data_IF_031627374758
#
_entry.id   IF_031627374758
#
_cell.length_a   1.000
_cell.length_b   1.000
_cell.length_c   1.000
_cell.angle_alpha   90.00
_cell.angle_beta   90.00
_cell.angle_gamma   90.00
#
_symmetry.space_group_name_H-M   'P 1'
#
loop_
_entity.id
_entity.type
_entity.pdbx_description
1 polymer ?
#
# COMPACT_ATOMS: atom_id res chain seq x y z
N UNK A 1 -20.00 9.80 33.42
CA UNK A 1 -19.61 7.88 33.34
C UNK A 1 -18.90 7.60 31.83
N UNK A 2 -18.17 7.95 31.65
CA UNK A 2 -17.31 6.88 30.18
C UNK A 2 -17.01 5.44 30.75
N UNK A 3 -18.59 4.86 29.68
CA UNK A 3 -17.79 3.42 29.30
C UNK A 3 -16.74 3.41 28.12
N UNK A 4 -15.30 2.49 28.97
CA UNK A 4 -14.60 2.06 27.88
C UNK A 4 -15.04 1.13 27.86
N UNK A 5 -15.44 0.54 26.52
CA UNK A 5 -15.52 -1.23 25.82
C UNK A 5 -14.35 -1.40 25.77
N UNK A 6 -13.91 -2.31 26.31
CA UNK A 6 -12.06 -2.88 26.22
C UNK A 6 -12.41 -4.09 25.10
N UNK A 7 -12.25 -3.56 23.83
CA UNK A 7 -12.36 -5.05 22.45
C UNK A 7 -11.55 -5.87 23.30
N UNK A 8 -11.81 -7.18 23.89
CA UNK A 8 -11.49 -8.55 24.09
C UNK A 8 -10.16 -9.18 23.09
N UNK A 9 -9.67 -8.40 22.67
CA UNK A 9 -8.87 -9.24 21.25
C UNK A 9 -7.89 -10.20 21.96
N UNK A 10 -8.69 -11.40 20.91
CA UNK A 10 -8.62 -12.90 20.88
C UNK A 10 -6.81 -12.85 21.07
N UNK A 11 -5.72 -13.37 21.80
CA UNK A 11 -4.19 -13.55 22.36
C UNK A 11 -4.23 -14.98 22.47
N UNK A 12 -2.66 -15.34 21.86
CA UNK A 12 -2.99 -16.72 21.36
C UNK A 12 -0.77 -16.69 22.03
N UNK A 13 -0.61 -17.66 23.00
CA UNK A 13 0.67 -18.22 23.28
C UNK A 13 0.93 -18.94 22.75
N UNK A 14 2.34 -18.92 21.77
CA UNK A 14 2.81 -20.04 20.69
C UNK A 14 4.49 -20.05 21.20
N UNK A 15 4.69 -20.98 20.57
CA UNK A 15 6.45 -21.64 20.81
C UNK A 15 6.98 -20.59 19.57
N UNK A 16 8.26 -20.34 19.83
CA UNK A 16 9.25 -19.84 18.55
C UNK A 16 8.94 -20.51 17.38
N UNK A 17 9.13 -21.77 17.74
CA UNK A 17 8.74 -22.72 16.41
C UNK A 17 7.44 -22.26 15.58
N UNK A 18 6.52 -22.32 16.63
CA UNK A 18 4.71 -22.09 16.00
C UNK A 18 5.18 -21.05 15.03
N UNK A 19 5.71 -19.75 15.85
CA UNK A 19 5.68 -18.37 15.54
C UNK A 19 6.32 -18.56 13.88
N UNK A 20 7.76 -18.88 13.65
CA UNK A 20 8.30 -18.82 12.30
C UNK A 20 7.48 -20.03 11.69
N UNK A 21 6.73 -20.82 11.71
CA UNK A 21 6.11 -21.53 11.04
C UNK A 21 4.64 -20.73 10.57
N UNK A 22 4.00 -20.16 11.48
CA UNK A 22 3.09 -18.78 11.02
C UNK A 22 3.34 -18.00 10.52
N UNK A 23 4.52 -17.23 10.41
CA UNK A 23 4.85 -16.44 9.39
C UNK A 23 5.38 -17.07 8.26
N UNK A 24 6.08 -18.08 8.65
CA UNK A 24 6.39 -18.35 6.91
C UNK A 24 4.97 -18.50 6.32
N UNK A 25 3.87 -19.25 7.31
CA UNK A 25 2.53 -19.75 6.32
C UNK A 25 1.91 -17.89 5.27
N UNK A 26 2.13 -17.19 6.35
CA UNK A 26 1.65 -15.87 6.10
C UNK A 26 2.37 -15.19 5.42
N UNK A 27 3.64 -15.43 5.35
CA UNK A 27 4.80 -14.91 3.67
C UNK A 27 4.46 -15.53 3.31
N UNK A 28 4.13 -16.90 3.20
CA UNK A 28 3.73 -17.43 2.10
C UNK A 28 2.07 -17.13 0.71
N UNK A 29 1.60 -16.89 2.28
CA UNK A 29 0.31 -16.31 1.50
C UNK A 29 0.09 -14.96 1.10
N UNK A 30 0.80 -14.03 1.52
CA UNK A 30 0.83 -12.44 1.46
C UNK A 30 -0.27 -12.30 2.23
N UNK A 31 -0.51 -12.83 3.47
CA UNK A 31 -1.51 -12.64 4.45
C UNK A 31 -0.72 -11.21 5.49
N UNK A 32 -1.46 -10.68 6.15
CA UNK A 32 -1.09 -9.51 6.66
C UNK A 32 -0.64 -10.01 8.27
N UNK A 33 0.66 -9.72 8.86
CA UNK A 33 0.70 -10.10 10.12
C UNK A 33 0.96 -9.13 11.07
N UNK A 34 0.00 -8.75 11.91
CA UNK A 34 0.27 -7.74 13.24
C UNK A 34 0.20 -8.06 14.24
N UNK A 35 1.71 -8.04 14.68
CA UNK A 35 2.38 -8.30 15.98
C UNK A 35 2.15 -7.37 16.74
N UNK A 36 1.46 -7.25 17.76
CA UNK A 36 0.91 -6.34 19.03
C UNK A 36 2.21 -6.65 19.93
N UNK A 37 3.33 -5.97 20.09
CA UNK A 37 4.21 -6.18 20.83
C UNK A 37 4.50 -5.13 21.92
N UNK A 38 4.20 -5.19 23.15
CA UNK A 38 3.54 -4.72 24.17
C UNK A 38 5.36 -3.79 24.52
N UNK A 39 5.46 -2.73 24.61
CA UNK A 39 6.19 -1.97 24.78
C UNK A 39 7.16 -1.60 26.05
N UNK A 40 8.52 -2.18 25.98
CA UNK A 40 9.41 -1.43 27.05
C UNK A 40 10.59 -1.25 26.42
N UNK A 41 10.98 -0.02 26.64
CA UNK A 41 11.94 1.16 27.03
C UNK A 41 13.20 1.23 25.55
N UNK A 42 12.87 2.23 25.43
CA UNK A 42 14.68 3.25 24.80
C UNK A 42 15.11 2.69 23.78
N UNK A 43 15.86 3.62 22.59
CA UNK A 43 15.93 5.06 22.93
C UNK A 43 16.99 5.19 22.02
N UNK A 44 17.02 6.22 21.06
CA UNK A 44 17.89 6.96 20.66
C UNK A 44 17.74 8.02 18.78
N UNK A 45 17.65 9.34 19.34
CA UNK A 45 18.10 10.15 18.22
C UNK A 45 19.14 9.96 17.64
N UNK A 46 19.18 9.96 16.40
CA UNK A 46 20.70 10.56 15.75
C UNK A 46 20.02 11.48 14.44
N UNK A 47 20.02 12.94 14.53
CA UNK A 47 19.85 13.61 13.33
C UNK A 47 21.34 14.34 12.65
N UNK A 48 20.91 14.39 11.55
CA UNK A 48 22.07 15.11 10.60
C UNK A 48 21.77 15.69 9.32
N UNK A 49 21.47 16.82 8.99
CA UNK A 49 21.54 17.86 7.92
C UNK A 49 22.65 17.26 6.83
N UNK A 50 22.10 17.36 5.51
CA UNK A 50 23.03 18.43 4.49
C UNK A 50 21.99 18.17 3.35
N UNK A 51 22.26 19.09 2.28
CA UNK A 51 21.21 19.76 1.50
C UNK A 51 22.34 19.74 0.16
N UNK A 52 21.31 19.11 -1.26
CA UNK A 52 21.33 20.13 -1.88
C UNK A 52 20.89 19.19 -3.43
N UNK A 53 19.97 19.67 -4.20
CA UNK A 53 19.79 20.30 -5.65
C UNK A 53 20.51 19.26 -6.28
N UNK A 54 19.47 18.62 -7.46
CA UNK A 54 19.72 18.60 -8.65
C UNK A 54 17.95 18.38 -9.29
N UNK A 55 17.68 19.45 -10.15
CA UNK A 55 16.86 19.62 -11.33
C UNK A 55 17.82 19.10 -11.88
N UNK A 56 17.19 17.74 -13.00
CA UNK A 56 17.27 17.98 -14.10
C UNK A 56 15.73 17.21 -14.34
N UNK A 57 15.34 18.06 -15.69
CA UNK A 57 14.31 17.71 -16.38
C UNK A 57 14.84 17.36 -17.42
N UNK A 58 13.57 15.89 -17.66
CA UNK A 58 14.02 15.22 -19.17
C UNK A 58 12.12 14.38 -19.05
N UNK A 59 11.75 15.22 -20.16
CA UNK A 59 10.89 15.00 -21.33
C UNK A 59 9.36 14.19 -21.19
N UNK A 60 8.51 14.51 -21.03
CA UNK A 60 7.53 14.12 -21.41
C UNK A 60 7.28 13.48 -22.71
N UNK A 61 6.82 12.11 -22.10
CA UNK A 61 6.40 11.16 -23.09
C UNK A 61 4.39 11.09 -22.14
N UNK A 62 4.10 11.85 -22.91
CA UNK A 62 2.52 11.86 -22.36
C UNK A 62 1.61 10.90 -23.36
N UNK A 63 1.56 9.57 -22.28
CA UNK A 63 0.47 9.11 -23.08
C UNK A 63 -0.93 9.78 -22.98
N UNK A 64 -2.16 9.08 -24.16
CA UNK A 64 -2.96 9.82 -24.15
C UNK A 64 -4.30 8.88 -23.09
N UNK A 65 -3.98 9.76 -21.79
CA UNK A 65 -5.11 9.13 -20.74
C UNK A 65 -4.89 9.77 -19.67
N UNK A 66 -3.92 10.43 -19.61
CA UNK A 66 -3.25 11.34 -17.74
C UNK A 66 -3.32 12.87 -17.88
N UNK A 67 -5.30 13.47 -18.58
CA UNK A 67 -5.74 14.36 -18.22
C UNK A 67 -6.00 15.04 -16.28
N UNK A 68 -5.09 14.99 -15.84
CA UNK A 68 -5.06 15.26 -14.21
C UNK A 68 -3.70 15.65 -13.69
N UNK A 69 -3.02 16.03 -12.92
CA UNK A 69 -1.65 15.34 -12.19
C UNK A 69 -2.02 14.42 -11.66
N UNK A 70 -1.27 13.45 -11.79
CA UNK A 70 -0.95 11.82 -10.99
C UNK A 70 -0.88 12.67 -9.51
N UNK A 71 -1.71 11.98 -8.45
CA UNK A 71 -1.36 12.34 -6.99
C UNK A 71 0.65 11.85 -6.35
N UNK A 72 0.94 11.09 -7.17
CA UNK A 72 2.92 11.13 -7.31
C UNK A 72 3.25 12.43 -8.15
N UNK A 73 2.95 13.52 -8.69
CA UNK A 73 3.89 14.41 -9.06
C UNK A 73 4.29 14.99 -8.36
N UNK A 74 4.30 15.14 -7.29
CA UNK A 74 4.98 15.32 -5.95
C UNK A 74 5.60 14.36 -5.41
N UNK A 75 7.27 14.14 -5.56
CA UNK A 75 7.88 13.10 -4.90
C UNK A 75 7.65 12.89 -3.30
N UNK A 76 7.49 11.46 -2.70
CA UNK A 76 7.26 11.75 -1.29
C UNK A 76 7.95 11.31 -0.28
N UNK A 77 8.46 11.88 0.72
CA UNK A 77 9.63 11.21 1.20
C UNK A 77 9.81 10.15 1.80
N UNK A 78 8.46 9.73 2.27
CA UNK A 78 8.55 8.37 2.62
C UNK A 78 8.88 7.16 1.47
N UNK A 79 8.40 7.73 0.05
CA UNK A 79 8.40 6.38 -0.91
C UNK A 79 9.90 6.13 -1.15
N UNK A 80 10.89 6.41 -0.43
CA UNK A 80 12.48 5.84 -0.46
C UNK A 80 12.82 5.36 -2.27
N UNK A 81 14.43 5.37 -2.30
CA UNK A 81 15.22 5.25 -3.41
C UNK A 81 14.90 3.85 -4.48
N UNK A 82 13.85 2.93 -3.60
CA UNK A 82 13.42 2.25 -4.63
C UNK A 82 14.59 0.38 -4.39
N UNK A 83 14.45 -0.30 -4.77
CA UNK A 83 15.59 -1.74 -4.72
C UNK A 83 15.22 -2.49 -6.13
N UNK A 84 16.39 -3.26 -5.78
CA UNK A 84 16.22 -4.71 -7.02
C UNK A 84 15.08 -5.23 -7.19
N UNK A 85 14.40 -6.35 -7.75
CA UNK A 85 13.43 -7.41 -8.04
C UNK A 85 14.13 -7.97 -6.97
N UNK A 86 12.99 -8.37 -5.88
CA UNK A 86 12.91 -9.28 -4.73
C UNK A 86 11.79 -9.73 -4.50
N UNK A 87 11.60 -10.56 -3.50
CA UNK A 87 10.37 -11.46 -2.98
C UNK A 87 9.80 -10.64 -1.97
N UNK A 88 10.46 -9.86 -1.04
CA UNK A 88 10.21 -9.17 0.11
C UNK A 88 9.77 -7.62 -0.45
N UNK A 89 9.64 -7.51 -1.59
CA UNK A 89 9.25 -6.06 -2.76
C UNK A 89 7.39 -6.04 -2.40
N UNK A 90 6.98 -7.11 -2.42
CA UNK A 90 5.55 -7.10 -1.84
C UNK A 90 5.09 -6.32 -0.58
N UNK A 91 5.72 -6.77 0.45
CA UNK A 91 5.62 -5.74 2.09
C UNK A 91 5.79 -4.60 1.63
N UNK A 92 6.98 -4.18 0.99
CA UNK A 92 6.94 -2.76 0.79
C UNK A 92 5.93 -2.14 -0.14
N UNK A 93 5.55 -2.41 -1.01
CA UNK A 93 4.84 -1.81 -1.94
C UNK A 93 3.55 -2.04 -1.02
N UNK A 94 3.11 -3.12 -0.47
CA UNK A 94 1.71 -3.08 0.39
C UNK A 94 1.89 -1.77 1.39
N UNK A 95 3.09 -1.40 2.07
CA UNK A 95 2.84 -0.28 2.55
C UNK A 95 3.20 0.98 2.31
N UNK A 96 3.48 0.79 1.05
CA UNK A 96 3.51 1.97 0.31
C UNK A 96 1.70 2.23 -0.36
N UNK A 97 1.82 1.54 -1.08
CA UNK A 97 -0.24 1.53 -1.13
C UNK A 97 -0.93 2.01 0.19
N UNK A 98 -0.58 1.02 1.15
CA UNK A 98 -1.12 2.08 2.29
C UNK A 98 -1.64 3.46 2.83
N UNK A 99 0.27 4.06 2.34
CA UNK A 99 0.28 5.29 2.75
C UNK A 99 -0.03 6.48 1.94
N UNK A 100 -0.28 5.74 0.44
CA UNK A 100 -0.79 6.27 -0.75
C UNK A 100 -2.41 6.58 -0.46
N UNK A 101 -3.24 5.39 0.01
CA UNK A 101 -4.16 5.15 -0.14
C UNK A 101 -4.57 6.09 1.54
N UNK A 102 -4.08 6.15 2.42
CA UNK A 102 -4.28 7.13 3.80
C UNK A 102 -4.58 9.00 3.33
N UNK A 103 -3.20 9.13 2.34
CA UNK A 103 -2.86 10.45 2.06
C UNK A 103 -3.99 10.53 0.66
N UNK A 104 -4.55 10.02 0.17
CA UNK A 104 -5.42 10.17 -1.04
C UNK A 104 -6.91 10.39 0.16
N UNK A 105 -7.33 9.42 1.25
CA UNK A 105 -8.37 9.57 1.91
C UNK A 105 -8.33 11.27 2.67
N UNK A 106 -7.14 11.30 3.42
CA UNK A 106 -7.41 12.65 4.30
C UNK A 106 -7.77 13.73 3.47
N UNK A 107 -6.91 13.78 1.82
CA UNK A 107 -7.31 14.99 1.05
C UNK A 107 -8.78 14.89 0.01
N UNK A 108 -9.36 13.65 0.90
CA UNK A 108 -10.70 13.32 0.54
C UNK A 108 -10.67 12.84 -1.41
N UNK A 109 -9.23 12.53 -1.75
CA UNK A 109 -9.55 12.41 -3.50
C UNK A 109 -10.95 11.22 -3.67
N UNK A 110 -10.86 10.28 -3.08
CA UNK A 110 -11.83 9.45 -3.17
C UNK A 110 -13.22 9.74 -3.43
N UNK A 111 -13.49 10.88 -3.10
CA UNK A 111 -14.62 11.74 -3.36
C UNK A 111 -14.56 12.02 -5.05
N UNK A 112 -13.68 12.21 -5.33
CA UNK A 112 -13.35 12.49 -6.83
C UNK A 112 -13.94 12.08 -8.09
N UNK A 113 -14.71 12.48 -8.77
CA UNK A 113 -15.31 12.03 -10.03
C UNK A 113 -14.45 10.38 -11.00
N UNK A 114 -13.28 11.01 -10.83
CA UNK A 114 -12.26 10.06 -11.98
C UNK A 114 -11.96 8.91 -11.17
N UNK A 115 -12.11 8.83 -10.08
CA UNK A 115 -11.62 8.05 -9.12
C UNK A 115 -12.42 7.32 -9.00
N UNK A 116 -14.28 7.40 -8.40
CA UNK A 116 -15.15 6.75 -8.47
C UNK A 116 -15.71 6.08 -9.86
N UNK A 117 -15.38 6.69 -11.06
CA UNK A 117 -15.57 6.30 -12.38
C UNK A 117 -14.58 5.32 -13.08
N UNK A 118 -13.64 5.08 -12.27
CA UNK A 118 -12.56 3.97 -12.33
C UNK A 118 -13.20 2.87 -11.62
N UNK A 119 -13.11 2.82 -10.53
CA UNK A 119 -14.05 2.31 -9.23
C UNK A 119 -15.17 1.51 -10.02
N UNK A 120 -16.38 2.13 -10.06
CA UNK A 120 -16.99 1.93 -11.16
C UNK A 120 -16.62 0.90 -12.32
N UNK A 121 -15.84 1.42 -13.11
CA UNK A 121 -15.95 0.70 -14.39
C UNK A 121 -14.98 -0.68 -14.42
N UNK A 122 -14.12 -0.95 -12.47
CA UNK A 122 -13.52 -1.83 -12.61
C UNK A 122 -14.42 -3.09 -11.88
N UNK A 123 -15.40 -2.55 -11.42
CA UNK A 123 -16.75 -3.15 -10.39
C UNK A 123 -17.44 -4.11 -11.66
N UNK A 124 -17.51 -3.37 -12.61
CA UNK A 124 -18.64 -3.72 -13.88
C UNK A 124 -17.61 -4.99 -14.54
N UNK A 125 -16.53 -4.48 -14.40
CA UNK A 125 -15.85 -6.21 -15.18
C UNK A 125 -15.60 -7.04 -14.56
N UNK A 126 -15.31 -6.28 -13.04
CA UNK A 126 -14.64 -8.47 -12.47
C UNK A 126 -16.23 -8.91 -11.58
N UNK A 127 -17.39 -8.13 -11.75
CA UNK A 127 -18.36 -8.86 -11.41
C UNK A 127 -19.41 -9.43 -12.61
N UNK A 128 -19.12 -10.73 -13.05
CA UNK A 128 -20.42 -11.44 -13.76
C UNK A 128 -21.36 -11.85 -12.64
N UNK A 129 -21.10 -11.25 -11.54
CA UNK A 129 -22.67 -12.20 -10.47
C UNK A 129 -23.54 -10.82 -9.92
N UNK A 130 -24.30 -10.90 -10.07
CA UNK A 130 -25.76 -9.55 -9.21
C UNK A 130 -25.70 -9.68 -8.23
N UNK A 131 -24.64 -10.04 -7.42
CA UNK A 131 -24.22 -9.68 -6.12
C UNK A 131 -24.44 -8.40 -5.96
N UNK A 132 -25.24 -7.58 -5.06
CA UNK A 132 -24.65 -6.11 -4.62
C UNK A 132 -23.85 -6.13 -3.59
N UNK A 133 -22.52 -6.56 -3.44
CA UNK A 133 -21.76 -6.53 -2.65
C UNK A 133 -21.16 -5.03 -2.67
N UNK A 134 -21.70 -4.56 -0.77
CA UNK A 134 -21.32 -3.16 -0.77
C UNK A 134 -20.09 -2.92 -0.75
N UNK A 135 -19.00 -2.70 -2.04
CA UNK A 135 -17.85 -2.83 -2.27
C UNK A 135 -16.95 -1.30 -1.23
N UNK A 136 -16.59 -2.01 0.19
CA UNK A 136 -15.81 -0.66 0.85
C UNK A 136 -14.40 -0.22 0.03
N UNK A 137 -13.71 -1.23 -0.78
CA UNK A 137 -12.36 -1.02 -0.74
C UNK A 137 -12.74 0.04 -1.76
N UNK A 138 -11.05 0.90 -1.49
CA UNK A 138 -10.86 2.12 -2.69
C UNK A 138 -9.88 1.71 -4.08
N UNK A 139 -10.14 1.61 -5.02
CA UNK A 139 -9.16 1.29 -6.47
C UNK A 139 -7.79 2.36 -5.77
N UNK A 140 -6.50 2.18 -6.01
CA UNK A 140 -5.40 2.63 -5.88
C UNK A 140 -5.30 3.07 -7.53
N UNK A 141 -4.50 4.68 -7.88
CA UNK A 141 -4.70 5.19 -8.88
C UNK A 141 -3.63 4.13 -9.52
N UNK A 142 -3.75 4.23 -11.22
CA UNK A 142 -2.56 3.42 -12.01
C UNK A 142 -1.45 4.26 -11.99
N UNK A 143 -1.43 5.43 -11.74
CA UNK A 143 0.55 6.13 -11.90
C UNK A 143 0.93 6.22 -10.61
N UNK A 144 0.06 5.44 -9.37
CA UNK A 144 1.04 4.99 -7.99
C UNK A 144 1.05 3.65 -7.83
N UNK A 145 0.38 3.16 -8.74
CA UNK A 145 0.36 0.84 -9.33
C UNK A 145 1.86 1.09 -9.46
N UNK A 146 1.89 2.03 -11.13
CA UNK A 146 3.16 1.99 -11.54
C UNK A 146 4.28 2.28 -11.15
N UNK A 147 4.43 3.50 -10.52
CA UNK A 147 5.49 4.26 -10.05
C UNK A 147 5.79 3.19 -8.21
N UNK A 148 4.91 2.27 -7.78
CA UNK A 148 5.35 1.93 -6.80
C UNK A 148 5.90 0.61 -7.37
N UNK A 149 5.81 0.30 -8.50
CA UNK A 149 5.99 -1.20 -8.65
C UNK A 149 7.17 -1.09 -9.79
N UNK A 150 7.72 0.51 -10.41
CA UNK A 150 8.76 0.37 -11.19
C UNK A 150 9.97 0.63 -9.99
N UNK A 151 9.54 0.66 -8.73
CA UNK A 151 10.63 1.47 -7.54
C UNK A 151 10.91 -0.02 -7.07
N UNK A 152 9.96 -0.88 -6.69
CA UNK A 152 9.89 -2.63 -5.70
C UNK A 152 9.81 -3.04 -6.92
N UNK A 153 10.13 -3.61 -8.02
CA UNK A 153 9.99 -4.68 -8.81
C UNK A 153 9.29 -5.91 -8.45
N UNK A 154 8.87 -6.92 -9.23
CA UNK A 154 8.71 -8.28 -8.54
C UNK A 154 9.74 -9.12 -9.26
N UNK A 155 10.23 -10.24 -8.50
CA UNK A 155 10.88 -11.10 -9.21
C UNK A 155 10.63 -11.90 -10.91
N UNK A 156 11.34 -11.57 -12.10
CA UNK A 156 10.56 -12.09 -13.18
C UNK A 156 9.84 -13.81 -12.81
N UNK A 157 9.69 -14.25 -12.19
CA UNK A 157 8.92 -15.18 -12.00
C UNK A 157 7.68 -15.64 -11.12
N UNK A 158 7.40 -13.92 -10.23
CA UNK A 158 5.93 -13.61 -9.49
C UNK A 158 5.33 -12.30 -10.43
N UNK A 159 4.09 -12.92 -10.91
CA UNK A 159 3.73 -11.69 -11.81
C UNK A 159 2.91 -10.93 -10.60
N UNK A 160 2.68 -9.45 -10.94
CA UNK A 160 1.31 -8.95 -9.83
C UNK A 160 0.19 -9.38 -9.69
N UNK A 161 -0.09 -9.53 -8.43
CA UNK A 161 -1.34 -9.50 -7.75
C UNK A 161 -2.47 -8.57 -8.46
N UNK A 162 -3.80 -8.31 -9.05
CA UNK A 162 -4.90 -7.48 -9.05
C UNK A 162 -5.03 -7.10 -7.61
N UNK A 163 -6.35 -6.44 -7.93
CA UNK A 163 -7.30 -5.29 -6.80
C UNK A 163 -8.03 -6.74 -6.41
N UNK A 164 -8.06 -7.36 -5.46
CA UNK A 164 -8.84 -7.92 -4.09
C UNK A 164 -9.96 -7.32 -3.66
N UNK A 165 -11.49 -7.55 -4.29
CA UNK A 165 -12.58 -6.95 -3.76
C UNK A 165 -13.14 -7.18 -2.26
N UNK A 166 -12.52 -8.49 -1.90
CA UNK A 166 -13.27 -9.61 -0.85
C UNK A 166 -12.10 -9.10 0.63
#
# INVERSE_FOLDING_TARGET
MENQNVQNVPSLSVTEEQKLAIQAFFSHNDWDFNETISPSTSSNLQKEDNAENNLNSTDEIAHPGQSSPCVTQNRQNWLGVGQRPHARNSRIRKLKYKLFWRMLQDRGAWNNPQYRSKKRRLLNRDRVDETVVIVRREVIPDCVLNLVRELYPNPKSKPYMGHRWY
#
